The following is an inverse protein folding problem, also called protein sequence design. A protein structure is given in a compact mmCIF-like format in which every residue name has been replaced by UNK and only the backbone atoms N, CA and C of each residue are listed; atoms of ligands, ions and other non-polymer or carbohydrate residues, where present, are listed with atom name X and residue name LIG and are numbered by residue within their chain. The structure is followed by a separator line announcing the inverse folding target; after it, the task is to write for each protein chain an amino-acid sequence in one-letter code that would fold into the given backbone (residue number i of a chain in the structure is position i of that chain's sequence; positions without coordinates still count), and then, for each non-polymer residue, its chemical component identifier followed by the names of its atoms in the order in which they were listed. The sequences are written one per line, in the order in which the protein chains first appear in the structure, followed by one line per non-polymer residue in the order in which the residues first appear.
data_IF_110928694972
#
_entry.id   IF_110928694972
#
_cell.length_a   1.000
_cell.length_b   1.000
_cell.length_c   1.000
_cell.angle_alpha   90.00
_cell.angle_beta   90.00
_cell.angle_gamma   90.00
#
_symmetry.space_group_name_H-M   'P 1'
#
loop_
_entity.id
_entity.type
_entity.pdbx_description
1 polymer ?
#
# COMPACT_ATOMS: atom_id res chain seq x y z
N UNK A 1 65.68 12.94 3.21
CA UNK A 1 64.73 12.95 4.46
C UNK A 1 63.59 13.96 4.56
N UNK A 2 63.58 15.30 3.68
CA UNK A 2 62.31 16.19 3.58
C UNK A 2 61.28 15.51 3.01
N UNK A 3 61.73 14.71 1.94
CA UNK A 3 59.77 14.62 0.82
C UNK A 3 59.59 13.34 1.81
N UNK A 4 59.73 12.73 2.81
CA UNK A 4 58.83 11.80 3.53
C UNK A 4 58.27 12.57 4.43
N UNK A 5 58.54 13.65 4.99
CA UNK A 5 57.55 14.23 5.67
C UNK A 5 56.49 14.82 4.80
N UNK A 6 56.87 15.57 3.71
CA UNK A 6 55.57 16.30 2.89
C UNK A 6 54.71 15.18 2.53
N UNK A 7 55.11 13.60 2.33
CA UNK A 7 54.18 12.95 2.17
C UNK A 7 53.23 12.38 3.27
N UNK A 8 53.69 12.13 4.57
CA UNK A 8 53.36 11.84 5.55
C UNK A 8 52.26 13.00 5.51
N UNK A 9 52.65 14.22 5.76
CA UNK A 9 51.64 15.51 5.60
C UNK A 9 50.33 15.39 4.57
N UNK A 10 50.85 15.20 3.41
CA UNK A 10 49.64 15.08 2.40
C UNK A 10 49.09 13.80 2.44
N UNK A 11 49.52 12.36 3.23
CA UNK A 11 49.03 11.57 3.83
C UNK A 11 47.63 12.15 4.92
N UNK A 12 47.98 12.47 5.87
CA UNK A 12 47.26 13.11 7.14
C UNK A 12 46.12 13.89 6.55
N UNK A 13 45.59 14.59 5.56
CA UNK A 13 44.70 14.95 4.76
C UNK A 13 43.91 14.14 4.09
N UNK A 14 43.61 12.66 4.17
CA UNK A 14 42.80 11.65 3.99
C UNK A 14 41.83 11.67 4.87
N UNK A 15 41.26 12.95 4.77
CA UNK A 15 39.27 13.12 5.10
C UNK A 15 39.10 11.51 6.07
N UNK A 16 39.03 12.53 7.44
CA UNK A 16 37.87 12.23 8.34
C UNK A 16 36.65 12.98 7.41
N UNK A 17 35.97 12.16 6.49
CA UNK A 17 34.73 12.70 6.06
C UNK A 17 33.50 12.27 7.17
N UNK A 18 33.82 13.52 7.90
CA UNK A 18 32.54 13.44 8.42
C UNK A 18 31.19 13.61 8.18
N UNK A 19 30.48 12.36 7.39
CA UNK A 19 29.25 12.24 6.74
C UNK A 19 28.86 12.94 7.39
N UNK A 20 27.43 13.86 6.75
CA UNK A 20 26.60 14.78 7.44
C UNK A 20 25.33 13.43 7.83
N UNK A 21 24.74 13.45 9.01
CA UNK A 21 23.61 13.23 9.69
C UNK A 21 22.40 13.08 8.79
N UNK A 22 21.57 11.75 8.21
CA UNK A 22 20.51 12.10 7.17
C UNK A 22 19.49 11.07 7.93
N UNK A 23 18.18 11.15 8.11
CA UNK A 23 17.29 10.94 8.21
C UNK A 23 16.32 10.03 6.86
N UNK A 24 16.77 8.73 6.89
CA UNK A 24 15.99 7.74 5.68
C UNK A 24 14.94 7.29 6.22
N UNK A 25 13.73 7.48 5.30
CA UNK A 25 12.37 7.23 5.07
C UNK A 25 11.93 6.02 3.79
N UNK A 26 11.87 5.28 4.94
CA UNK A 26 11.45 3.51 3.36
C UNK A 26 10.22 3.21 3.75
N UNK A 27 9.59 3.00 2.59
CA UNK A 27 8.04 2.55 2.51
C UNK A 27 7.81 1.96 1.33
N UNK A 28 6.73 0.90 1.33
CA UNK A 28 6.73 0.38 -0.08
C UNK A 28 5.87 1.45 -0.91
N UNK A 29 5.83 1.73 -2.51
CA UNK A 29 5.62 2.30 -3.39
C UNK A 29 3.97 2.51 -3.28
N UNK A 30 2.96 1.83 -3.13
CA UNK A 30 1.89 1.42 -2.96
C UNK A 30 1.41 1.33 -1.38
N UNK A 31 0.13 2.22 -1.31
CA UNK A 31 -0.19 1.69 0.48
C UNK A 31 -2.24 1.42 -0.09
N UNK A 32 -2.15 0.66 0.48
CA UNK A 32 -3.78 -0.45 -0.01
C UNK A 32 -4.43 0.62 1.13
N UNK A 33 -5.61 0.86 0.81
CA UNK A 33 -6.31 1.83 2.54
C UNK A 33 -6.73 0.64 3.19
N UNK A 34 -7.17 1.02 4.41
CA UNK A 34 -7.64 -0.31 4.74
C UNK A 34 -6.83 -1.15 5.64
N UNK A 35 -5.16 -1.11 5.16
CA UNK A 35 -4.58 -2.11 5.49
C UNK A 35 -3.23 -1.41 6.02
N UNK A 36 -2.55 -1.69 7.33
CA UNK A 36 -1.58 -1.24 7.96
C UNK A 36 -0.61 -0.99 6.94
N UNK A 37 -0.18 0.41 7.08
CA UNK A 37 1.18 0.51 5.86
C UNK A 37 2.62 0.40 7.06
N UNK A 38 3.32 -0.84 6.87
CA UNK A 38 4.93 -0.54 7.19
C UNK A 38 6.00 0.43 6.61
N UNK A 39 6.29 1.09 7.54
CA UNK A 39 7.19 2.15 7.29
C UNK A 39 8.84 2.08 7.89
N UNK A 40 9.85 2.24 6.97
CA UNK A 40 11.25 2.30 8.02
C UNK A 40 11.49 3.90 8.20
N UNK A 41 12.24 4.06 9.37
CA UNK A 41 12.80 5.37 9.47
C UNK A 41 14.22 4.76 10.39
N UNK A 42 15.31 5.23 9.61
CA UNK A 42 16.52 5.00 9.88
C UNK A 42 16.87 6.53 10.23
N UNK A 43 18.16 6.71 11.09
CA UNK A 43 18.93 7.71 11.19
C UNK A 43 20.73 7.14 10.67
N UNK A 44 21.09 8.10 10.08
CA UNK A 44 22.28 7.24 9.52
C UNK A 44 23.55 8.60 9.94
N UNK A 45 24.38 8.19 10.13
CA UNK A 45 25.82 9.05 10.47
C UNK A 45 25.56 10.59 11.65
N UNK A 46 25.09 9.77 12.73
CA UNK A 46 24.63 10.35 13.64
C UNK A 46 25.51 10.17 14.88
N UNK A 47 26.12 11.21 15.34
CA UNK A 47 27.01 11.84 16.51
C UNK A 47 26.77 10.95 17.64
N UNK A 48 27.50 10.13 18.37
CA UNK A 48 27.10 9.53 19.46
C UNK A 48 26.31 10.27 20.82
N UNK A 49 25.57 9.53 21.19
CA UNK A 49 24.36 10.53 22.16
C UNK A 49 23.82 11.17 21.90
N UNK A 50 23.21 11.77 20.30
CA UNK A 50 22.43 12.23 19.38
C UNK A 50 20.69 11.83 19.45
N UNK A 51 19.80 11.99 19.72
CA UNK A 51 18.74 11.50 20.15
C UNK A 51 17.21 12.18 19.19
N UNK A 52 16.87 11.88 17.98
CA UNK A 52 16.14 12.18 17.12
C UNK A 52 14.33 11.48 17.23
N UNK A 53 14.00 12.49 17.72
CA UNK A 53 12.37 12.37 17.49
C UNK A 53 11.69 13.19 17.05
N UNK A 54 9.98 12.47 16.48
CA UNK A 54 9.33 13.33 15.44
C UNK A 54 8.25 12.07 15.15
N UNK A 55 7.21 12.52 14.66
CA UNK A 55 5.93 11.57 13.75
C UNK A 55 5.72 11.34 12.73
N UNK A 56 5.65 10.25 11.91
CA UNK A 56 5.49 9.98 10.41
C UNK A 56 3.67 9.88 10.27
N UNK A 57 3.44 10.42 9.16
CA UNK A 57 1.92 10.17 9.07
C UNK A 57 1.81 10.41 7.53
N UNK A 58 0.71 9.82 6.75
CA UNK A 58 -0.08 10.40 5.75
C UNK A 58 -0.98 11.26 5.32
N UNK A 59 -0.60 12.37 4.47
CA UNK A 59 -1.83 13.17 4.07
C UNK A 59 -1.65 13.47 2.41
N UNK A 60 -2.93 14.07 2.03
CA UNK A 60 -3.36 14.73 0.88
C UNK A 60 -1.72 15.19 0.10
N UNK A 61 -1.46 15.31 -0.74
CA UNK A 61 -0.85 16.06 -1.77
C UNK A 61 -1.44 17.67 -1.98
N UNK A 62 -2.53 17.32 -2.54
CA UNK A 62 -2.89 18.68 -3.39
C UNK A 62 -3.22 19.95 -1.79
N UNK A 63 -3.81 18.98 -0.83
CA UNK A 63 -4.47 19.66 0.80
C UNK A 63 -3.13 19.25 1.94
N UNK A 64 -2.52 20.43 1.85
CA UNK A 64 -1.67 20.05 3.12
C UNK A 64 -1.92 20.06 4.08
N UNK A 65 -3.26 20.61 5.01
CA UNK A 65 -3.46 20.36 5.83
C UNK A 65 -4.24 19.25 6.41
N UNK A 66 -4.80 18.55 5.46
CA UNK A 66 -5.51 17.35 5.71
C UNK A 66 -5.04 16.03 5.70
N UNK A 67 -4.68 15.51 6.71
CA UNK A 67 -4.00 13.89 7.08
C UNK A 67 -4.98 12.89 6.79
N UNK A 68 -4.29 11.73 6.20
CA UNK A 68 -5.25 10.82 5.61
C UNK A 68 -4.72 9.66 6.89
N UNK A 69 -4.06 10.13 7.97
CA UNK A 69 -3.78 8.95 8.89
C UNK A 69 -3.55 9.19 10.58
N UNK A 70 -3.39 8.66 11.16
CA UNK A 70 -3.00 9.24 12.44
C UNK A 70 -1.16 9.85 12.62
N UNK A 71 -1.11 10.06 13.66
CA UNK A 71 0.72 10.69 13.44
C UNK A 71 0.93 9.00 14.59
N UNK A 72 2.35 8.28 13.89
CA UNK A 72 2.63 7.31 15.10
C UNK A 72 4.00 8.16 15.11
N UNK A 73 4.86 8.60 16.53
CA UNK A 73 5.66 8.84 16.94
C UNK A 73 6.90 8.16 16.99
N UNK A 74 8.21 8.56 16.87
CA UNK A 74 9.42 7.20 16.83
C UNK A 74 10.44 8.38 17.59
N UNK A 75 11.43 7.70 17.93
CA UNK A 75 12.81 7.49 18.67
C UNK A 75 13.96 7.24 18.11
N UNK A 76 14.71 7.80 17.89
CA UNK A 76 15.90 7.19 17.03
C UNK A 76 17.06 7.75 18.21
N UNK A 77 18.06 6.86 17.89
CA UNK A 77 19.40 7.34 18.53
C UNK A 77 20.49 6.62 17.97
N UNK A 78 21.99 6.98 18.27
CA UNK A 78 22.87 6.05 17.78
C UNK A 78 23.06 4.22 17.94
N UNK A 79 22.17 3.96 18.75
CA UNK A 79 22.30 2.63 19.47
C UNK A 79 21.13 2.08 18.97
N UNK A 80 19.51 2.81 18.69
CA UNK A 80 18.53 2.53 18.19
C UNK A 80 18.40 3.32 16.93
N UNK A 81 19.62 2.85 15.14
CA UNK A 81 19.29 3.97 14.20
C UNK A 81 18.17 3.84 13.22
N UNK A 82 17.75 2.21 13.78
CA UNK A 82 16.23 1.84 12.81
C UNK A 82 15.51 1.60 13.56
N UNK A 83 14.26 1.99 13.05
CA UNK A 83 12.63 1.99 13.71
C UNK A 83 11.58 1.36 12.60
N UNK A 84 11.24 -0.04 12.34
CA UNK A 84 9.70 -0.17 12.10
C UNK A 84 8.36 -0.24 12.82
N UNK A 85 7.71 1.21 11.34
CA UNK A 85 6.62 1.52 12.51
C UNK A 85 4.94 0.76 11.92
N UNK A 86 4.72 0.59 12.29
CA UNK A 86 2.62 0.21 11.49
C UNK A 86 1.66 1.36 11.17
N UNK A 87 2.09 2.10 10.50
CA UNK A 87 0.70 2.93 9.83
C UNK A 87 -0.85 2.85 10.17
N UNK A 88 -1.50 2.70 10.59
CA UNK A 88 -2.83 2.55 10.07
C UNK A 88 -3.80 3.65 9.03
N UNK A 89 -4.12 2.99 8.05
CA UNK A 89 -4.56 3.86 7.45
C UNK A 89 -6.64 3.53 6.92
N UNK A 90 -7.17 4.00 7.80
CA UNK A 90 -9.09 3.73 7.37
C UNK A 90 -9.63 4.15 5.77
N UNK A 91 -10.20 3.36 5.60
CA UNK A 91 -11.24 4.04 4.06
C UNK A 91 -11.68 5.22 4.97
N UNK A 92 -12.39 5.11 5.86
CA UNK A 92 -13.14 6.38 6.27
C UNK A 92 -12.21 7.94 6.15
N UNK A 93 -11.04 7.56 6.73
CA UNK A 93 -9.80 8.74 6.96
C UNK A 93 -9.10 8.49 5.69
N UNK A 94 -9.31 8.33 4.84
CA UNK A 94 -9.00 8.23 3.20
C UNK A 94 -10.09 9.28 2.66
N UNK A 95 -11.29 8.65 2.80
CA UNK A 95 -12.14 9.61 2.39
C UNK A 95 -12.54 11.35 2.79
N UNK A 96 -12.06 11.14 3.84
CA UNK A 96 -12.15 12.54 5.25
C UNK A 96 -11.24 13.51 4.15
N UNK A 97 -10.33 12.83 3.79
CA UNK A 97 -8.55 13.30 3.76
C UNK A 97 -8.94 13.48 2.22
N UNK A 98 -9.89 13.64 1.62
CA UNK A 98 -9.99 13.89 -0.01
C UNK A 98 -9.66 13.05 -0.77
N UNK A 99 -9.08 12.24 -0.44
CA UNK A 99 -8.32 11.03 -1.54
C UNK A 99 -8.95 10.52 -2.99
N UNK A 100 -10.55 10.13 -2.54
CA UNK A 100 -11.21 9.81 -3.26
C UNK A 100 -11.67 10.85 -4.28
N UNK A 101 -11.36 12.19 -4.40
CA UNK A 101 -11.87 13.53 -5.28
C UNK A 101 -10.41 13.39 -6.12
N UNK A 102 -9.10 13.19 -5.71
CA UNK A 102 -8.26 13.04 -6.62
C UNK A 102 -8.38 12.73 -8.03
N UNK A 103 -9.02 13.36 -9.34
CA UNK A 103 -8.96 12.74 -9.94
C UNK A 103 -8.21 12.27 -11.48
N UNK A 104 -6.87 12.99 -11.46
CA UNK A 104 -5.64 12.60 -11.72
C UNK A 104 -4.48 11.60 -11.83
N UNK A 105 -4.15 11.27 -10.58
CA UNK A 105 -3.46 9.75 -10.17
C UNK A 105 -3.85 9.96 -8.45
N UNK A 106 -3.70 8.51 -7.94
CA UNK A 106 -4.03 8.27 -6.54
C UNK A 106 -2.59 8.32 -5.88
N UNK A 107 -2.21 9.88 -5.75
CA UNK A 107 -1.29 9.80 -5.42
C UNK A 107 -2.15 10.30 -3.41
N UNK A 108 -1.08 9.80 -2.20
CA UNK A 108 -0.71 10.21 -1.46
C UNK A 108 0.70 10.34 -0.85
N UNK A 109 0.87 11.56 0.16
CA UNK A 109 2.30 11.64 1.10
C UNK A 109 2.76 10.86 2.18
N UNK A 110 3.37 10.28 2.15
CA UNK A 110 4.65 9.72 3.53
C UNK A 110 5.48 11.06 4.31
N UNK A 111 5.09 11.52 5.27
CA UNK A 111 5.52 12.50 5.94
C UNK A 111 6.12 12.13 7.26
N UNK A 112 7.79 12.14 7.16
CA UNK A 112 8.32 12.72 9.03
C UNK A 112 8.67 13.50 9.09
N UNK A 113 7.88 14.34 10.49
CA UNK A 113 8.13 15.36 10.74
C UNK A 113 9.13 15.14 12.06
N UNK A 114 9.94 16.28 12.22
CA UNK A 114 10.94 16.20 13.34
C UNK A 114 11.27 17.99 13.50
N UNK A 115 11.47 18.46 14.49
CA UNK A 115 12.21 19.64 14.82
C UNK A 115 13.46 19.19 14.32
N UNK A 116 14.34 18.56 14.43
CA UNK A 116 15.46 18.54 14.28
C UNK A 116 15.85 18.27 12.58
N UNK A 117 14.91 17.92 11.61
CA UNK A 117 15.09 18.52 10.58
C UNK A 117 15.91 20.17 10.14
N UNK A 118 14.74 21.09 10.83
CA UNK A 118 15.13 21.90 10.60
C UNK A 118 16.33 22.93 11.65
N UNK A 119 16.88 22.48 12.97
CA UNK A 119 17.50 22.89 13.83
C UNK A 119 19.03 22.21 13.66
N UNK A 120 19.18 20.89 13.07
CA UNK A 120 20.20 20.17 13.05
C UNK A 120 20.22 20.28 11.16
N UNK A 121 19.66 19.90 10.37
CA UNK A 121 19.93 20.07 8.82
C UNK A 121 19.61 21.15 8.60
N UNK A 122 19.20 22.32 8.92
CA UNK A 122 19.28 23.75 8.40
C UNK A 122 18.05 23.82 7.12
N UNK A 123 17.41 22.74 7.12
CA UNK A 123 16.06 22.67 6.31
C UNK A 123 15.59 23.73 6.46
N UNK A 124 14.35 23.85 5.29
CA UNK A 124 13.47 25.12 5.44
C UNK A 124 12.43 24.87 5.77
N UNK A 125 12.02 23.07 6.40
CA UNK A 125 10.89 22.76 6.97
C UNK A 125 11.33 21.61 7.43
N UNK A 126 10.58 21.57 8.75
CA UNK A 126 10.49 20.29 9.62
C UNK A 126 10.23 19.24 8.86
N UNK A 127 10.08 18.98 7.73
CA UNK A 127 9.16 17.52 7.00
C UNK A 127 10.75 17.14 6.41
N UNK A 128 10.35 16.27 6.37
CA UNK A 128 10.40 14.98 4.91
C UNK A 128 9.62 14.14 4.77
N UNK A 129 9.21 14.07 3.20
CA UNK A 129 8.75 13.22 2.29
C UNK A 129 8.79 12.62 1.24
N UNK A 130 8.16 11.51 1.09
CA UNK A 130 7.84 10.62 -0.24
C UNK A 130 6.22 10.66 -0.77
N UNK A 131 6.22 10.56 -2.14
CA UNK A 131 5.29 10.64 -2.83
C UNK A 131 4.78 8.96 -3.39
N UNK A 132 4.12 8.20 -2.90
CA UNK A 132 3.12 7.43 -2.94
C UNK A 132 2.03 7.23 -3.64
N UNK A 133 1.97 5.72 -4.05
CA UNK A 133 0.28 6.39 -4.64
C UNK A 133 -0.46 5.25 -3.64
N UNK A 134 -1.76 5.31 -3.81
CA UNK A 134 -2.81 4.23 -2.92
C UNK A 134 -3.75 3.70 -3.93
N UNK A 135 -4.36 2.68 -3.08
CA UNK A 135 -5.04 1.93 -4.02
C UNK A 135 -5.89 1.18 -3.30
N UNK A 136 -7.72 1.27 -3.89
CA UNK A 136 -8.62 0.34 -3.25
C UNK A 136 -8.69 -0.50 -2.84
N UNK A 137 -7.41 -1.58 -3.68
CA UNK A 137 -7.53 -3.28 -4.07
C UNK A 137 -6.83 -3.57 -2.74
N UNK A 138 -7.63 -4.55 -1.81
CA UNK A 138 -6.91 -5.26 -0.85
C UNK A 138 -7.40 -6.20 -0.42
N UNK A 139 -6.78 -7.43 0.26
CA UNK A 139 -6.74 -8.88 0.49
C UNK A 139 -6.43 -9.56 -0.84
N UNK A 140 -7.15 -10.75 -0.95
CA UNK A 140 -7.46 -11.60 -2.02
C UNK A 140 -8.13 -12.34 -2.18
N UNK A 141 -8.72 -12.63 -3.34
CA UNK A 141 -10.15 -13.62 -3.76
C UNK A 141 -10.08 -14.51 -4.73
N UNK A 142 -9.88 -15.30 -4.65
CA UNK A 142 -9.91 -16.66 -5.39
C UNK A 142 -11.31 -17.06 -5.54
N UNK A 143 -11.17 -17.45 -7.18
CA UNK A 143 -12.53 -18.03 -7.57
C UNK A 143 -12.44 -19.31 -8.13
N UNK A 144 -13.26 -20.48 -7.49
CA UNK A 144 -13.20 -21.84 -8.43
C UNK A 144 -14.83 -22.51 -8.85
N UNK A 145 -14.60 -22.68 -10.05
CA UNK A 145 -15.75 -23.24 -10.55
C UNK A 145 -15.63 -24.94 -10.95
N UNK A 146 -16.87 -25.60 -10.64
CA UNK A 146 -16.70 -26.85 -10.93
C UNK A 146 -16.33 -27.68 -12.05
N UNK A 147 -16.26 -27.15 -13.01
CA UNK A 147 -15.56 -27.18 -14.17
C UNK A 147 -15.09 -26.42 -14.92
N UNK A 148 -14.17 -26.98 -16.01
CA UNK A 148 -13.26 -25.68 -16.77
C UNK A 148 -13.87 -24.60 -17.86
N UNK A 149 -14.80 -26.05 -18.26
CA UNK A 149 -15.90 -25.43 -19.98
C UNK A 149 -17.41 -26.27 -19.76
N UNK A 150 -18.33 -25.47 -20.23
CA UNK A 150 -19.61 -25.70 -20.19
C UNK A 150 -20.09 -25.57 -21.47
N UNK A 151 -21.26 -26.36 -21.42
CA UNK A 151 -22.39 -26.03 -22.61
C UNK A 151 -23.21 -25.12 -22.46
N UNK A 152 -23.90 -24.19 -23.53
CA UNK A 152 -25.21 -24.09 -23.20
C UNK A 152 -26.41 -25.00 -22.82
N UNK A 153 -26.96 -24.82 -21.76
CA UNK A 153 -28.05 -25.25 -20.66
C UNK A 153 -27.29 -25.98 -19.81
N UNK A 154 -26.27 -25.94 -19.21
CA UNK A 154 -25.66 -26.38 -18.48
C UNK A 154 -25.26 -25.57 -17.15
N UNK A 155 -25.74 -25.67 -15.91
CA UNK A 155 -25.40 -25.33 -14.59
C UNK A 155 -23.81 -25.57 -14.25
N UNK A 156 -23.85 -24.09 -13.92
CA UNK A 156 -22.18 -23.96 -13.53
C UNK A 156 -22.41 -23.55 -12.05
N UNK A 157 -21.63 -24.59 -11.29
CA UNK A 157 -21.36 -24.01 -9.90
C UNK A 157 -20.44 -23.34 -9.14
N UNK A 158 -20.24 -22.66 -8.56
CA UNK A 158 -19.00 -21.81 -8.48
C UNK A 158 -18.83 -21.51 -6.91
N UNK A 159 -17.57 -21.21 -6.31
CA UNK A 159 -17.39 -20.87 -4.83
C UNK A 159 -16.49 -19.38 -5.00
N UNK A 160 -16.25 -18.87 -4.14
CA UNK A 160 -15.38 -17.70 -4.18
C UNK A 160 -15.03 -17.31 -2.73
N UNK A 161 -13.89 -17.40 -2.49
CA UNK A 161 -12.85 -17.43 -1.25
C UNK A 161 -12.09 -15.79 -0.90
N UNK A 162 -12.42 -15.26 -0.12
CA UNK A 162 -12.33 -13.71 0.49
C UNK A 162 -11.17 -14.03 1.94
N UNK A 163 -9.97 -13.55 1.39
CA UNK A 163 -9.01 -13.44 2.38
C UNK A 163 -8.31 -11.87 2.49
N UNK A 164 -7.99 -11.54 3.78
CA UNK A 164 -6.87 -10.54 3.96
C UNK A 164 -5.52 -10.21 3.27
N UNK A 165 -4.50 -9.30 3.00
CA UNK A 165 -3.33 -9.53 2.78
C UNK A 165 -2.50 -10.15 3.70
N UNK A 166 -2.82 -10.39 4.64
CA UNK A 166 -2.18 -11.90 5.42
C UNK A 166 -2.57 -13.49 5.08
N UNK A 167 -3.16 -13.34 4.08
CA UNK A 167 -3.88 -15.05 3.85
C UNK A 167 -4.99 -15.66 4.56
N UNK A 168 -5.17 -14.85 5.81
CA UNK A 168 -6.13 -15.02 6.75
C UNK A 168 -7.76 -15.16 5.87
N UNK A 169 -8.86 -15.60 6.40
CA UNK A 169 -10.24 -15.64 6.01
C UNK A 169 -10.64 -14.36 6.65
N UNK A 170 -11.38 -13.64 5.42
CA UNK A 170 -12.18 -12.27 6.24
C UNK A 170 -13.49 -12.33 5.60
N UNK A 171 -14.14 -11.15 6.32
CA UNK A 171 -15.35 -11.41 6.41
C UNK A 171 -16.16 -9.85 5.59
N UNK A 172 -15.22 -9.66 4.86
CA UNK A 172 -15.64 -7.93 4.07
C UNK A 172 -16.78 -8.45 2.92
N UNK A 173 -17.55 -7.66 3.11
CA UNK A 173 -18.87 -7.70 1.80
C UNK A 173 -18.11 -8.19 0.70
N UNK A 174 -18.52 -9.04 -0.63
CA UNK A 174 -17.85 -8.95 -2.19
C UNK A 174 -18.66 -8.66 -2.62
N UNK A 175 -18.53 -8.30 -3.74
CA UNK A 175 -19.69 -8.32 -4.98
C UNK A 175 -19.31 -9.14 -6.41
N UNK A 176 -19.63 -10.18 -6.66
CA UNK A 176 -19.47 -11.10 -7.43
C UNK A 176 -20.27 -10.69 -8.38
N UNK A 177 -19.39 -10.46 -9.66
CA UNK A 177 -20.29 -10.10 -11.18
C UNK A 177 -19.81 -11.43 -12.14
N UNK A 178 -21.18 -11.49 -12.57
CA UNK A 178 -21.25 -11.94 -14.21
C UNK A 178 -20.85 -11.72 -15.17
N UNK A 179 -20.17 -11.94 -15.96
CA UNK A 179 -20.26 -11.63 -17.66
C UNK A 179 -20.38 -12.81 -18.68
N UNK A 180 -20.76 -13.00 -19.65
CA UNK A 180 -20.96 -13.41 -20.49
C UNK A 180 -20.00 -13.08 -21.74
N UNK A 181 -19.63 -13.78 -22.76
CA UNK A 181 -18.67 -14.23 -23.70
C UNK A 181 -18.60 -12.78 -24.78
N UNK A 182 -19.82 -12.12 -24.36
CA UNK A 182 -19.86 -10.62 -25.26
C UNK A 182 -18.79 -9.59 -24.15
N UNK A 183 -18.66 -9.72 -23.02
CA UNK A 183 -18.09 -8.73 -21.71
C UNK A 183 -19.49 -8.03 -21.17
N UNK A 184 -20.57 -8.54 -21.73
CA UNK A 184 -21.55 -8.11 -20.87
C UNK A 184 -22.46 -8.60 -19.20
N UNK A 185 -22.04 -7.82 -18.45
CA UNK A 185 -23.14 -8.09 -17.49
C UNK A 185 -24.07 -8.85 -17.45
N UNK A 186 -24.65 -10.07 -16.67
CA UNK A 186 -25.33 -11.00 -16.92
C UNK A 186 -26.18 -11.08 -15.44
N UNK A 187 -24.91 -10.89 -14.40
CA UNK A 187 -25.82 -11.57 -12.86
C UNK A 187 -24.82 -10.32 -11.98
N UNK A 188 -25.02 -9.45 -10.83
CA UNK A 188 -24.43 -8.94 -9.86
C UNK A 188 -25.00 -9.29 -8.69
N UNK A 189 -23.96 -9.26 -7.43
CA UNK A 189 -24.86 -10.11 -6.33
C UNK A 189 -23.19 -9.08 -5.60
N UNK A 190 -24.52 -8.88 -4.33
CA UNK A 190 -23.38 -8.25 -3.37
C UNK A 190 -23.69 -8.80 -1.95
N UNK A 191 -22.60 -9.50 -1.42
CA UNK A 191 -22.89 -10.69 -0.27
C UNK A 191 -21.83 -10.89 0.86
N UNK A 192 -22.61 -10.26 2.03
CA UNK A 192 -22.01 -10.84 3.34
C UNK A 192 -22.07 -12.27 3.45
N UNK A 193 -20.14 -12.35 3.84
CA UNK A 193 -19.69 -13.82 4.28
C UNK A 193 -19.11 -14.18 5.17
N UNK A 194 -19.92 -14.66 6.43
CA UNK A 194 -19.34 -14.92 7.63
C UNK A 194 -18.16 -15.89 7.80
N UNK A 195 -18.58 -17.07 6.42
CA UNK A 195 -17.37 -17.96 6.38
C UNK A 195 -16.01 -17.98 5.42
N UNK A 196 -16.39 -16.24 4.97
CA UNK A 196 -15.24 -16.26 4.39
C UNK A 196 -15.13 -16.57 2.62
N UNK A 197 -16.15 -18.15 2.57
CA UNK A 197 -16.56 -18.84 0.98
C UNK A 197 -18.24 -18.77 1.07
N UNK A 198 -17.83 -17.82 -0.23
CA UNK A 198 -19.30 -17.78 -0.84
C UNK A 198 -19.39 -18.93 -1.63
N UNK A 199 -20.99 -19.73 -2.22
CA UNK A 199 -20.93 -20.57 -2.98
C UNK A 199 -22.26 -20.44 -3.51
N UNK A 200 -22.57 -20.50 -4.97
CA UNK A 200 -23.54 -19.87 -5.90
C UNK A 200 -23.47 -20.66 -6.81
N UNK A 201 -24.94 -20.55 -7.50
CA UNK A 201 -24.85 -21.60 -9.11
C UNK A 201 -25.41 -20.62 -10.10
N UNK A 202 -25.46 -20.63 -11.50
CA UNK A 202 -25.93 -20.36 -12.72
C UNK A 202 -26.26 -20.98 -13.95
N UNK A 203 -27.46 -21.25 -14.36
CA UNK A 203 -27.61 -21.60 -16.22
C UNK A 203 -27.34 -21.13 -16.96
N UNK A 204 -26.04 -21.52 -18.33
CA UNK A 204 -26.23 -20.76 -19.10
C UNK A 204 -27.59 -21.08 -20.00
N UNK A 205 -28.10 -20.08 -20.64
CA UNK A 205 -28.65 -19.51 -21.49
C UNK A 205 -28.83 -20.63 -23.15
N UNK A 206 -29.73 -21.75 -23.42
CA UNK A 206 -29.59 -22.93 -24.65
C UNK A 206 -28.96 -21.87 -25.40
N UNK A 207 -29.23 -20.33 -26.12
CA UNK A 207 -29.00 -19.40 -26.88
C UNK A 207 -27.93 -18.99 -26.23
N UNK A 208 -26.82 -19.48 -25.85
CA UNK A 208 -25.75 -18.61 -25.19
C UNK A 208 -24.42 -19.04 -26.61
N UNK A 209 -23.96 -18.03 -27.30
CA UNK A 209 -22.94 -18.16 -28.06
C UNK A 209 -21.63 -18.71 -27.77
N UNK A 210 -21.04 -19.80 -28.21
CA UNK A 210 -19.84 -20.32 -27.94
C UNK A 210 -18.78 -19.35 -28.26
N UNK A 211 -17.49 -19.19 -27.28
CA UNK A 211 -16.62 -18.15 -27.60
C UNK A 211 -15.45 -19.17 -28.12
N UNK A 212 -15.41 -19.86 -29.37
CA UNK A 212 -14.15 -20.85 -29.69
C UNK A 212 -12.99 -20.88 -28.99
N UNK A 213 -12.42 -21.88 -28.54
CA UNK A 213 -10.65 -21.85 -27.87
C UNK A 213 -10.17 -20.80 -27.45
N UNK A 214 -10.45 -19.56 -26.93
CA UNK A 214 -10.56 -18.82 -25.86
C UNK A 214 -11.07 -19.37 -24.77
N UNK A 215 -9.64 -19.63 -23.68
CA UNK A 215 -10.33 -20.02 -22.40
C UNK A 215 -10.32 -18.65 -21.71
N UNK A 216 -12.03 -18.54 -21.46
CA UNK A 216 -12.59 -16.68 -20.85
C UNK A 216 -13.24 -17.74 -19.45
N UNK A 217 -12.78 -17.45 -18.31
CA UNK A 217 -12.98 -18.17 -17.08
C UNK A 217 -14.51 -16.62 -16.85
N UNK A 218 -15.80 -18.00 -16.87
CA UNK A 218 -16.98 -17.36 -17.09
C UNK A 218 -17.53 -16.42 -15.84
N UNK A 219 -16.65 -16.49 -14.78
CA UNK A 219 -17.20 -16.11 -13.46
C UNK A 219 -15.88 -15.08 -13.20
N UNK A 220 -15.99 -13.68 -13.25
CA UNK A 220 -15.07 -13.13 -13.09
C UNK A 220 -15.22 -12.14 -11.46
N UNK A 221 -14.76 -12.72 -10.71
CA UNK A 221 -14.94 -12.25 -9.16
C UNK A 221 -13.85 -11.08 -9.17
N UNK A 222 -14.63 -9.60 -9.28
CA UNK A 222 -13.73 -8.64 -9.47
C UNK A 222 -14.13 -7.99 -7.80
N UNK A 223 -13.05 -7.67 -7.15
CA UNK A 223 -12.82 -6.97 -6.10
C UNK A 223 -13.49 -7.03 -5.13
N UNK A 224 -12.81 -7.19 -3.81
CA UNK A 224 -13.22 -6.57 -2.35
C UNK A 224 -12.79 -4.80 -2.66
N UNK A 225 -13.96 -4.24 -3.08
CA UNK A 225 -13.81 -2.85 -3.58
C UNK A 225 -15.07 -2.58 -1.61
N UNK A 226 -14.35 -1.63 -1.10
CA UNK A 226 -14.99 -1.22 -0.42
C UNK A 226 -16.77 -0.44 -1.18
N UNK A 227 -17.78 -0.84 -0.82
CA UNK A 227 -18.96 0.15 -0.75
C UNK A 227 -18.91 1.00 -1.36
N UNK A 228 -18.43 1.66 -2.62
CA UNK A 228 -18.47 2.92 -2.93
C UNK A 228 -17.21 3.76 -1.51
N UNK A 229 -16.39 3.68 -2.56
CA UNK A 229 -14.83 5.31 -2.58
C UNK A 229 -15.97 6.51 -2.89
#
# INVERSE_FOLDING_TARGET
MRLLWVLIWASSFFALSLQKPRLLLFSPSVVHLGVPLSVGVQLQDAPPGQVVTGSVFLRNPSSTRDRCSPKVEFSLSSERDFVLLSLQISVAGAKECGLHLLRRAPDVQLVAQSSWLKDYLSKKTNIQGVNLFFSSRRGHIFLQTDQPVYNPGQRVRYRVFALDQKMRPTEETLTVMVENSHGLLVRKKEVYVPSSIFQDDLVIPDIAEWPGFQQQHPVRGEEICPSQL
#
